data_IF_325432420832
#
_entry.id   IF_325432420832
#
_cell.length_a   1.000
_cell.length_b   1.000
_cell.length_c   1.000
_cell.angle_alpha   90.00
_cell.angle_beta   90.00
_cell.angle_gamma   90.00
#
_symmetry.space_group_name_H-M   'P 1'
#
loop_
_entity.id
_entity.type
_entity.pdbx_description
1 polymer ?
#
# COMPACT_ATOMS: atom_id res chain seq x y z
N UNK A 1 2.39 -8.42 -35.26
CA UNK A 1 3.35 -7.26 -34.43
C UNK A 1 2.56 -7.58 -32.86
N UNK A 2 3.10 -7.34 -31.99
CA UNK A 2 2.68 -7.52 -30.43
C UNK A 2 2.86 -5.88 -30.39
N UNK A 3 1.61 -5.52 -30.38
CA UNK A 3 1.78 -3.94 -30.01
C UNK A 3 2.37 -3.82 -28.49
N UNK A 4 3.32 -3.00 -27.71
CA UNK A 4 3.36 -3.42 -26.44
C UNK A 4 3.01 -1.80 -26.06
N UNK A 5 1.53 -1.67 -26.22
CA UNK A 5 0.70 -0.74 -25.44
C UNK A 5 0.39 -0.65 -23.93
N UNK A 6 0.51 0.02 -23.09
CA UNK A 6 -0.36 -0.25 -21.72
C UNK A 6 -2.07 0.42 -22.44
N UNK A 7 -3.08 -0.21 -22.15
CA UNK A 7 -4.27 -0.11 -22.42
C UNK A 7 -4.84 0.84 -21.58
N UNK A 8 -5.69 1.89 -21.87
CA UNK A 8 -6.26 3.03 -21.51
C UNK A 8 -6.92 2.16 -19.92
N UNK A 9 -7.49 1.62 -19.62
CA UNK A 9 -7.88 1.06 -18.59
C UNK A 9 -6.58 0.99 -17.10
N UNK A 10 -5.45 0.07 -17.73
CA UNK A 10 -4.72 0.80 -17.02
C UNK A 10 -3.89 1.87 -16.67
N UNK A 11 -3.74 2.29 -17.95
CA UNK A 11 -3.14 3.94 -18.02
C UNK A 11 -3.93 4.72 -16.86
N UNK A 12 -5.45 4.76 -16.89
CA UNK A 12 -6.54 5.39 -16.03
C UNK A 12 -5.91 4.91 -14.76
N UNK A 13 -6.05 3.79 -14.17
CA UNK A 13 -5.72 3.20 -12.73
C UNK A 13 -4.19 4.03 -12.43
N UNK A 14 -3.42 3.95 -13.46
CA UNK A 14 -1.63 4.24 -13.03
C UNK A 14 -1.77 5.93 -12.80
N UNK A 15 -2.52 6.32 -13.24
CA UNK A 15 -2.71 7.99 -13.05
C UNK A 15 -3.91 8.19 -11.94
N UNK A 16 -4.15 7.30 -11.38
CA UNK A 16 -5.57 7.64 -10.25
C UNK A 16 -4.67 7.07 -9.23
N UNK A 17 -3.91 6.69 -9.33
CA UNK A 17 -2.87 5.83 -8.01
C UNK A 17 -1.77 6.95 -7.71
N UNK A 18 -1.10 7.54 -8.75
CA UNK A 18 -0.23 8.72 -8.41
C UNK A 18 -0.68 10.01 -7.46
N UNK A 19 -1.92 10.04 -8.63
CA UNK A 19 -2.42 11.47 -7.69
C UNK A 19 -3.84 11.15 -5.80
N UNK A 20 -3.87 10.45 -5.77
CA UNK A 20 -4.12 9.75 -4.66
C UNK A 20 -3.16 9.70 -3.52
N UNK A 21 -2.15 9.36 -3.75
CA UNK A 21 -1.29 9.19 -2.79
C UNK A 21 -0.30 10.72 -2.39
N UNK A 22 -0.75 11.66 -3.22
CA UNK A 22 -0.19 12.66 -2.77
C UNK A 22 -0.81 13.99 -1.30
N UNK A 23 -0.64 13.80 -0.54
CA UNK A 23 -0.67 14.34 0.99
C UNK A 23 0.79 13.86 1.80
N UNK A 24 1.88 14.11 0.96
CA UNK A 24 2.99 14.15 2.02
C UNK A 24 3.41 15.36 2.83
N UNK A 25 2.93 16.37 4.04
CA UNK A 25 3.52 16.73 4.73
C UNK A 25 4.44 16.53 5.03
N UNK A 26 5.58 17.14 4.55
CA UNK A 26 6.92 16.84 5.21
C UNK A 26 6.74 17.66 6.50
N UNK A 27 6.97 17.15 7.48
CA UNK A 27 7.29 17.55 9.19
C UNK A 27 8.39 16.96 9.95
N UNK A 28 9.58 17.60 9.26
CA UNK A 28 10.42 16.71 10.37
C UNK A 28 10.58 17.02 12.06
N UNK A 29 10.37 16.03 13.09
CA UNK A 29 10.94 16.41 14.06
C UNK A 29 12.38 16.08 14.39
N UNK A 30 13.04 16.58 15.30
CA UNK A 30 14.32 15.75 15.73
C UNK A 30 14.28 15.07 17.26
N UNK A 31 14.89 13.95 17.36
CA UNK A 31 14.77 13.10 18.10
C UNK A 31 14.19 12.85 19.10
N UNK A 32 14.43 11.08 19.64
CA UNK A 32 13.32 10.03 20.63
C UNK A 32 12.81 10.08 21.48
N UNK A 33 11.45 9.66 21.70
CA UNK A 33 11.18 8.56 22.61
C UNK A 33 10.21 7.36 21.55
N UNK A 34 10.77 6.29 22.05
CA UNK A 34 10.07 5.26 21.28
C UNK A 34 8.45 5.05 21.78
N UNK A 35 8.27 5.45 19.97
CA UNK A 35 6.43 5.06 20.27
C UNK A 35 6.02 3.76 20.06
N UNK A 36 5.21 3.44 20.97
CA UNK A 36 4.08 1.91 20.74
C UNK A 36 3.65 2.87 19.67
N UNK A 37 3.13 2.05 18.61
CA UNK A 37 2.81 2.60 17.31
C UNK A 37 1.44 2.35 17.08
N UNK A 38 0.77 3.53 17.54
CA UNK A 38 -0.53 3.77 17.63
C UNK A 38 -1.23 3.13 16.24
N UNK A 39 -2.07 2.23 15.93
CA UNK A 39 -2.44 2.40 14.28
C UNK A 39 -2.96 4.07 13.78
N UNK A 40 -2.42 4.43 13.04
CA UNK A 40 -2.88 5.28 12.47
C UNK A 40 -4.09 5.17 11.19
N UNK A 41 -5.20 5.03 12.01
CA UNK A 41 -6.32 5.25 10.87
C UNK A 41 -5.78 6.60 9.84
N UNK A 42 -5.87 5.86 8.42
CA UNK A 42 -5.89 6.16 7.30
C UNK A 42 -6.98 5.56 6.68
N UNK A 43 -7.70 6.27 6.62
CA UNK A 43 -9.23 5.90 6.08
C UNK A 43 -9.73 6.13 4.50
N UNK A 44 -8.58 6.45 3.45
CA UNK A 44 -9.01 7.24 2.42
C UNK A 44 -8.09 6.49 1.61
N UNK A 45 -6.51 5.71 1.95
CA UNK A 45 -6.17 5.32 1.16
C UNK A 45 -6.30 3.93 -0.21
N UNK A 46 -5.89 4.21 -1.25
CA UNK A 46 -5.32 3.20 -1.61
C UNK A 46 -4.09 2.52 -2.52
N UNK A 47 -3.62 1.03 -1.91
CA UNK A 47 -2.98 0.88 -2.36
C UNK A 47 -2.75 0.07 -3.93
N UNK A 48 -1.48 0.30 -4.43
CA UNK A 48 -1.44 -0.07 -5.73
C UNK A 48 -0.62 -1.03 -5.78
N UNK A 49 -0.23 -2.33 -6.38
CA UNK A 49 0.60 -3.56 -6.32
C UNK A 49 1.10 -3.31 -7.53
N UNK A 50 2.72 -2.61 -7.63
CA UNK A 50 3.46 -2.84 -8.78
C UNK A 50 4.35 -3.99 -9.07
N UNK A 51 4.31 -4.78 -8.32
CA UNK A 51 5.01 -5.96 -8.08
C UNK A 51 4.22 -7.33 -8.07
N UNK A 52 5.21 -8.60 -8.25
CA UNK A 52 4.68 -9.60 -8.25
C UNK A 52 4.97 -10.29 -7.14
N UNK A 53 3.89 -11.18 -6.70
CA UNK A 53 4.42 -12.27 -5.76
C UNK A 53 5.09 -11.51 -4.41
N UNK A 54 3.82 -10.24 -4.37
CA UNK A 54 3.75 -9.76 -2.93
C UNK A 54 3.51 -10.76 -1.76
N UNK A 55 3.69 -10.60 -0.84
CA UNK A 55 3.18 -11.30 0.77
C UNK A 55 2.47 -10.39 1.20
N UNK A 56 1.11 -10.79 0.74
CA UNK A 56 0.11 -10.62 2.00
C UNK A 56 0.20 -11.14 3.30
N UNK A 57 0.45 -10.82 4.80
CA UNK A 57 0.62 -11.61 5.49
C UNK A 57 -0.32 -11.25 6.84
N UNK A 58 -0.80 -12.06 7.87
CA UNK A 58 -1.71 -11.78 8.79
C UNK A 58 -1.09 -10.84 9.48
N UNK A 59 -0.08 -10.47 10.05
CA UNK A 59 0.49 -8.78 10.80
C UNK A 59 1.04 -8.57 10.05
N UNK A 60 1.80 -7.18 10.85
CA UNK A 60 2.73 -6.69 10.22
C UNK A 60 3.96 -7.01 10.70
N UNK A 61 5.19 -7.68 9.82
CA UNK A 61 5.99 -8.65 9.77
C UNK A 61 6.24 -9.47 8.75
N UNK A 62 7.25 -9.92 8.63
CA UNK A 62 7.68 -11.07 8.22
C UNK A 62 8.22 -12.43 8.80
N UNK A 63 7.78 -12.51 9.98
CA UNK A 63 7.35 -14.03 10.76
C UNK A 63 6.04 -14.51 10.52
N UNK A 64 5.16 -13.68 10.12
CA UNK A 64 4.16 -14.04 10.26
C UNK A 64 3.34 -14.78 8.89
N UNK A 65 2.59 -15.55 9.20
CA UNK A 65 1.91 -16.61 8.09
C UNK A 65 1.48 -15.78 6.60
N UNK A 66 1.92 -16.10 5.45
CA UNK A 66 1.25 -15.68 4.26
C UNK A 66 -0.13 -15.69 4.18
N UNK A 67 -1.14 -14.63 4.21
CA UNK A 67 -2.24 -15.23 3.85
C UNK A 67 -2.26 -15.32 1.98
N UNK A 68 -1.81 -14.88 1.29
CA UNK A 68 -1.79 -15.10 -0.34
C UNK A 68 -0.70 -14.03 -1.10
N UNK A 69 -0.65 -14.00 -2.01
CA UNK A 69 0.10 -13.30 -2.84
C UNK A 69 -0.34 -12.34 -3.96
N UNK A 70 0.00 -10.97 -3.55
CA UNK A 70 -0.36 -10.08 -4.63
C UNK A 70 0.07 -9.78 -6.23
N UNK A 71 -0.34 -9.65 -7.27
CA UNK A 71 0.34 -9.15 -8.07
C UNK A 71 -0.06 -7.93 -8.62
N UNK A 72 0.64 -7.13 -9.47
CA UNK A 72 0.04 -6.32 -10.38
C UNK A 72 -1.08 -6.61 -11.23
N UNK A 73 -2.25 -5.77 -11.96
CA UNK A 73 -2.42 -4.26 -11.55
C UNK A 73 -3.35 -4.33 -10.18
N UNK A 74 -2.99 -5.32 -9.14
CA UNK A 74 -4.03 -5.28 -8.11
C UNK A 74 -3.97 -4.17 -7.07
N UNK A 75 -5.49 -3.45 -6.60
CA UNK A 75 -5.53 -2.59 -6.26
C UNK A 75 -6.46 -2.84 -4.61
N UNK A 76 -5.91 -2.31 -3.40
CA UNK A 76 -6.67 -2.15 -2.06
C UNK A 76 -6.65 -1.21 -1.31
N UNK A 77 -8.06 -1.22 -1.01
CA UNK A 77 -8.14 -0.24 -0.17
C UNK A 77 -6.83 -0.17 0.82
N UNK A 78 -6.78 1.20 1.91
CA UNK A 78 -5.75 0.56 2.87
C UNK A 78 -6.65 1.08 4.36
N UNK A 79 -6.79 -0.12 5.28
CA UNK A 79 -7.59 0.71 6.70
C UNK A 79 -6.77 1.11 7.26
N UNK A 80 -5.48 1.16 7.35
CA UNK A 80 -4.59 2.28 8.27
C UNK A 80 -2.89 1.34 8.12
N UNK A 81 -2.18 1.93 8.83
CA UNK A 81 -0.86 2.10 8.67
C UNK A 81 0.08 1.72 10.29
N UNK A 82 0.77 0.70 10.16
CA UNK A 82 1.64 0.09 11.80
C UNK A 82 2.89 -0.46 11.49
N UNK A 83 3.73 -0.19 11.74
CA UNK A 83 5.33 -0.55 11.89
C UNK A 83 6.02 -0.91 10.54
N UNK A 84 5.48 0.82 9.46
CA UNK A 84 5.69 0.80 7.95
C UNK A 84 4.96 -0.66 7.04
N UNK A 85 4.00 -1.39 7.67
CA UNK A 85 3.24 -2.31 6.71
C UNK A 85 1.33 -1.30 6.77
N UNK A 86 0.94 -1.83 5.38
CA UNK A 86 -0.44 -1.35 5.17
C UNK A 86 -1.24 -2.42 5.45
N UNK A 87 -2.22 -2.25 6.21
CA UNK A 87 -3.29 -2.89 6.35
C UNK A 87 -4.42 -2.94 5.26
N UNK A 88 -4.68 -4.15 4.60
CA UNK A 88 -5.29 -4.34 3.41
C UNK A 88 -6.71 -4.60 3.26
N UNK A 89 -7.16 -4.78 4.77
CA UNK A 89 -8.49 -5.80 4.72
C UNK A 89 -9.01 -5.11 5.88
N UNK A 90 -10.45 -5.13 6.60
CA UNK A 90 -11.31 -4.91 7.72
C UNK A 90 -11.45 -6.62 8.19
N UNK A 91 -11.92 -5.92 9.21
CA UNK A 91 -12.79 -7.41 9.96
C UNK A 91 -13.73 -8.15 9.42
#
# INVERSE_FOLDING_TARGET
MRSHGVSEVQFRADVQCAYNNSNVEVSVPEKPPKPEEVPTAVTDGVACIEGYNVNLSKGSGTSYSKIRQLNKPESYMVWGKMDGWLNLGGE
#
